data_IF_313628192236
#
_entry.id   IF_313628192236
#
_cell.length_a   1.000
_cell.length_b   1.000
_cell.length_c   1.000
_cell.angle_alpha   90.00
_cell.angle_beta   90.00
_cell.angle_gamma   90.00
#
_symmetry.space_group_name_H-M   'P 1'
#
loop_
_entity.id
_entity.type
_entity.pdbx_description
1 polymer ?
#
# COMPACT_ATOMS: atom_id res chain seq x y z
N UNK A 1 -7.96 21.93 7.01
CA UNK A 1 -9.18 20.19 6.86
C UNK A 1 -10.71 20.78 7.31
N UNK A 2 -11.72 20.23 6.58
CA UNK A 2 -12.60 20.95 6.00
C UNK A 2 -13.60 19.89 6.63
N UNK A 3 -13.14 18.52 6.08
CA UNK A 3 -13.82 17.06 6.73
C UNK A 3 -12.89 16.41 7.57
N UNK A 4 -14.08 16.34 9.03
CA UNK A 4 -13.11 15.74 10.31
C UNK A 4 -13.06 13.83 9.73
N UNK A 5 -13.97 13.22 8.86
CA UNK A 5 -14.21 12.45 8.36
C UNK A 5 -13.78 11.77 7.20
N UNK A 6 -12.93 13.10 6.22
CA UNK A 6 -12.71 13.11 5.61
C UNK A 6 -11.47 12.38 4.44
N UNK A 7 -10.78 12.01 3.55
CA UNK A 7 -9.48 11.34 3.34
C UNK A 7 -8.94 12.63 2.80
N UNK A 8 -7.37 12.58 2.76
CA UNK A 8 -6.50 13.54 2.50
C UNK A 8 -6.27 13.08 0.98
N UNK A 9 -6.27 13.89 0.11
CA UNK A 9 -5.72 13.94 -1.26
C UNK A 9 -4.21 13.80 -1.18
N UNK A 10 -3.64 13.23 -1.96
CA UNK A 10 -2.00 12.82 -2.54
C UNK A 10 -1.33 14.34 -2.11
N UNK A 11 -1.78 15.50 -2.07
CA UNK A 11 -0.84 16.20 -2.09
C UNK A 11 -0.68 17.28 -1.13
N UNK A 12 -2.32 16.67 -0.07
CA UNK A 12 -2.35 17.15 1.29
C UNK A 12 -1.46 16.49 2.17
N UNK A 13 -1.24 15.19 1.93
CA UNK A 13 -0.37 13.88 2.67
C UNK A 13 0.72 14.63 2.71
N UNK A 14 1.39 14.83 0.83
CA UNK A 14 2.69 15.23 0.88
C UNK A 14 2.88 16.21 2.16
N UNK A 15 2.22 17.76 1.63
CA UNK A 15 2.25 18.58 2.27
C UNK A 15 2.46 18.44 3.85
N UNK A 16 1.29 17.96 4.29
CA UNK A 16 1.72 17.50 5.93
C UNK A 16 2.91 16.80 6.05
N UNK A 17 3.56 15.39 5.50
CA UNK A 17 5.09 15.07 5.84
C UNK A 17 5.86 16.06 6.08
N UNK A 18 5.67 16.74 4.71
CA UNK A 18 7.02 17.78 4.74
C UNK A 18 7.18 18.65 5.85
N UNK A 19 5.74 19.29 6.38
CA UNK A 19 5.10 20.42 7.42
C UNK A 19 6.08 19.60 8.69
N UNK A 20 5.25 18.58 8.89
CA UNK A 20 5.92 17.53 10.06
C UNK A 20 7.18 17.59 10.31
N UNK A 21 7.87 17.21 8.74
CA UNK A 21 9.66 16.73 9.24
C UNK A 21 10.15 18.26 9.54
N UNK A 22 9.36 19.40 8.88
CA UNK A 22 10.12 20.57 9.21
C UNK A 22 9.65 20.95 10.70
N UNK A 23 8.82 21.10 11.16
CA UNK A 23 8.41 21.62 12.70
C UNK A 23 9.47 21.00 13.49
N UNK A 24 9.48 19.49 13.12
CA UNK A 24 10.33 18.58 14.31
C UNK A 24 11.93 18.79 13.98
N UNK A 25 12.17 19.31 13.24
CA UNK A 25 13.75 19.51 12.76
C UNK A 25 14.41 17.66 12.23
N UNK A 26 13.41 17.14 11.45
CA UNK A 26 13.59 15.84 11.69
C UNK A 26 15.09 15.77 9.96
N UNK A 27 16.30 14.67 10.97
CA UNK A 27 17.35 15.08 9.61
C UNK A 27 17.31 13.84 8.55
N UNK A 28 16.11 14.21 7.71
CA UNK A 28 15.28 13.55 6.44
C UNK A 28 16.44 13.68 5.00
N UNK A 29 16.96 12.93 5.34
CA UNK A 29 17.98 12.70 3.35
C UNK A 29 16.75 11.69 2.24
N UNK A 30 16.52 12.06 1.38
CA UNK A 30 15.92 12.35 0.46
C UNK A 30 17.03 11.41 -0.67
N UNK A 31 16.20 10.58 -1.48
CA UNK A 31 17.54 10.23 -2.84
C UNK A 31 18.77 9.45 -2.35
N UNK A 32 18.69 8.97 -1.13
CA UNK A 32 19.88 8.05 -0.66
C UNK A 32 19.13 6.89 -0.87
N UNK A 33 19.28 5.71 -1.40
CA UNK A 33 18.99 4.48 -1.46
C UNK A 33 19.57 3.09 -0.76
N UNK A 34 19.59 2.37 0.40
CA UNK A 34 19.96 1.78 1.06
C UNK A 34 19.89 0.67 0.28
N UNK A 35 21.27 0.30 0.30
CA UNK A 35 21.29 -0.99 -0.73
C UNK A 35 21.64 -2.51 0.33
N UNK A 36 22.63 -2.13 1.47
CA UNK A 36 22.91 -3.64 2.26
C UNK A 36 23.09 -3.05 3.92
N UNK A 37 22.26 -4.20 4.29
CA UNK A 37 22.40 -3.34 5.89
C UNK A 37 23.41 -4.78 6.36
N UNK A 38 24.78 -4.61 7.57
CA UNK A 38 25.49 -5.79 7.96
C UNK A 38 26.29 -5.65 9.35
N UNK A 39 26.34 -6.63 9.81
CA UNK A 39 26.78 -6.55 10.62
C UNK A 39 28.34 -5.91 10.95
N UNK A 40 28.11 -4.80 11.80
CA UNK A 40 29.31 -3.64 11.91
C UNK A 40 30.83 -4.12 12.60
N UNK A 41 31.77 -3.04 12.14
CA UNK A 41 32.92 -3.89 12.82
C UNK A 41 33.27 -4.05 14.13
N UNK A 42 34.01 -5.12 14.32
CA UNK A 42 34.43 -5.87 15.66
C UNK A 42 33.09 -6.50 15.90
N UNK A 43 32.38 -6.71 15.37
CA UNK A 43 30.37 -8.08 15.90
C UNK A 43 29.39 -6.74 16.64
N UNK A 44 30.08 -5.50 16.42
CA UNK A 44 29.05 -4.46 17.43
C UNK A 44 27.93 -3.62 16.15
N UNK A 45 26.84 -3.38 16.66
CA UNK A 45 25.77 -2.42 15.75
C UNK A 45 25.32 -2.78 14.07
N UNK A 46 25.67 -1.94 13.41
CA UNK A 46 24.99 -2.10 12.27
C UNK A 46 26.10 -1.62 10.90
N UNK A 47 26.86 -1.89 10.04
CA UNK A 47 26.45 -1.06 8.79
C UNK A 47 25.42 -0.94 8.00
N UNK A 48 25.87 -0.02 7.36
CA UNK A 48 24.57 0.17 6.72
C UNK A 48 25.22 0.88 5.43
N UNK A 49 25.26 0.01 4.13
CA UNK A 49 25.39 0.68 2.59
C UNK A 49 24.12 1.44 2.12
N UNK A 50 24.58 2.61 1.62
CA UNK A 50 23.90 3.41 0.46
C UNK A 50 24.31 4.38 -0.36
N UNK A 51 23.77 4.60 -1.18
CA UNK A 51 24.30 5.29 -2.50
C UNK A 51 24.79 7.06 -1.97
N UNK A 52 26.61 6.68 -2.04
CA UNK A 52 27.32 7.76 -1.39
C UNK A 52 27.59 7.31 -0.23
N UNK A 53 27.95 6.22 0.15
CA UNK A 53 28.81 6.07 1.32
C UNK A 53 28.06 5.18 2.38
N UNK A 54 29.08 4.92 3.19
CA UNK A 54 28.45 3.98 4.41
C UNK A 54 28.07 4.34 5.71
N UNK A 55 26.95 4.09 6.50
CA UNK A 55 26.72 4.50 7.70
C UNK A 55 27.13 3.84 8.61
N UNK A 56 27.52 4.14 10.09
CA UNK A 56 27.80 2.97 11.41
C UNK A 56 26.33 3.47 12.52
N UNK A 57 25.58 2.55 12.80
CA UNK A 57 24.45 2.68 13.54
C UNK A 57 24.72 1.42 14.60
N UNK A 58 23.99 2.11 15.78
CA UNK A 58 23.57 1.22 17.02
C UNK A 58 22.54 0.09 16.83
N UNK A 59 21.27 0.63 16.24
CA UNK A 59 19.96 0.52 15.93
C UNK A 59 19.74 0.62 14.30
N UNK A 60 18.73 -0.14 13.51
CA UNK A 60 18.48 0.39 12.86
C UNK A 60 17.05 -0.51 12.71
N UNK A 61 16.08 0.70 12.12
CA UNK A 61 14.49 0.87 11.75
C UNK A 61 14.43 0.51 10.64
N UNK A 62 14.02 -0.70 9.82
CA UNK A 62 13.14 -1.01 8.57
C UNK A 62 11.95 -0.30 8.48
N UNK A 63 11.57 0.55 7.46
CA UNK A 63 10.75 1.18 7.52
C UNK A 63 10.34 1.07 6.02
N UNK A 64 10.84 0.26 5.05
CA UNK A 64 10.17 0.58 3.24
C UNK A 64 9.18 0.79 2.48
N UNK A 65 8.53 -0.07 3.83
CA UNK A 65 7.32 -0.31 3.10
C UNK A 65 7.00 -2.23 2.22
N UNK A 66 5.93 -2.88 2.87
CA UNK A 66 5.66 -3.73 1.95
C UNK A 66 5.14 -4.18 0.87
N UNK A 67 4.81 -3.11 0.72
CA UNK A 67 4.10 -2.89 -1.12
C UNK A 67 4.68 -2.12 -2.41
N UNK A 68 5.96 -1.97 -1.84
CA UNK A 68 6.80 -1.40 -3.06
C UNK A 68 7.11 -2.06 -4.57
N UNK A 69 7.34 -2.97 -4.31
CA UNK A 69 7.40 -3.99 -5.73
C UNK A 69 6.00 -4.27 -6.51
N UNK A 70 5.74 -3.93 -7.73
CA UNK A 70 5.09 -4.44 -8.50
C UNK A 70 5.07 -5.83 -8.73
N UNK A 71 4.17 -6.82 -8.10
CA UNK A 71 3.44 -8.31 -8.46
C UNK A 71 3.43 -8.24 -9.89
N UNK A 72 3.95 -8.96 -11.23
CA UNK A 72 2.91 -9.45 -12.60
C UNK A 72 2.63 -10.63 -12.41
N UNK A 73 1.42 -11.00 -12.90
CA UNK A 73 1.45 -12.85 -12.47
C UNK A 73 2.60 -13.07 -14.04
N UNK A 74 2.68 -13.99 -13.85
CA UNK A 74 3.58 -14.82 -15.43
C UNK A 74 2.36 -15.49 -16.23
N UNK A 75 1.58 -15.06 -16.15
CA UNK A 75 0.40 -15.11 -17.24
C UNK A 75 0.62 -13.88 -18.02
N UNK A 76 0.68 -12.91 -17.78
CA UNK A 76 1.15 -11.43 -18.45
C UNK A 76 1.79 -11.84 -19.76
N UNK A 77 2.84 -12.74 -19.62
CA UNK A 77 3.67 -13.12 -20.59
C UNK A 77 3.45 -14.02 -21.80
N UNK A 78 2.03 -14.61 -21.24
CA UNK A 78 1.46 -15.33 -22.44
C UNK A 78 0.22 -14.96 -23.35
N UNK A 79 0.09 -13.55 -22.98
CA UNK A 79 -1.03 -12.81 -23.41
C UNK A 79 -0.50 -12.04 -24.92
N UNK A 80 -1.55 -12.20 -25.97
CA UNK A 80 -1.15 -11.29 -27.20
C UNK A 80 -0.34 -10.02 -27.03
N UNK A 81 0.31 -9.86 -28.19
CA UNK A 81 1.15 -8.87 -27.77
C UNK A 81 0.49 -7.56 -28.62
N UNK A 82 -0.79 -7.77 -28.97
CA UNK A 82 -1.36 -6.19 -28.97
C UNK A 82 -2.05 -5.77 -27.83
N UNK A 83 -2.08 -6.52 -27.21
CA UNK A 83 -2.65 -6.13 -25.49
C UNK A 83 -1.86 -5.14 -24.51
N UNK A 84 -2.85 -4.17 -24.44
CA UNK A 84 -1.46 -3.30 -23.54
C UNK A 84 -1.72 -3.98 -22.17
N UNK A 85 -0.48 -3.45 -21.66
CA UNK A 85 0.01 -3.88 -20.16
C UNK A 85 0.03 -2.96 -19.13
N UNK A 86 -0.70 -2.82 -18.47
CA UNK A 86 -0.08 -1.77 -17.13
C UNK A 86 -0.21 -1.69 -15.63
N UNK A 87 0.93 -1.88 -15.29
CA UNK A 87 0.49 -2.11 -13.82
C UNK A 87 0.02 -0.86 -12.78
N UNK A 88 -0.34 -1.24 -12.34
CA UNK A 88 -1.15 0.45 -11.59
C UNK A 88 -0.53 1.24 -10.36
N UNK A 89 1.13 0.41 -9.99
CA UNK A 89 2.06 1.59 -9.89
C UNK A 89 2.69 2.68 -10.88
N UNK A 90 2.09 2.10 -12.29
CA UNK A 90 2.25 3.00 -13.12
C UNK A 90 1.72 3.79 -13.65
N UNK A 91 -0.04 3.45 -13.40
CA UNK A 91 -1.18 4.34 -13.47
C UNK A 91 -0.97 5.62 -12.80
N UNK A 92 -1.19 6.67 -13.42
CA UNK A 92 -1.43 8.34 -12.50
C UNK A 92 -2.89 8.28 -13.63
N UNK A 93 -3.28 8.55 -14.71
CA UNK A 93 -5.03 8.84 -15.20
C UNK A 93 -5.23 8.10 -16.17
N UNK A 94 -6.70 8.11 -16.53
CA UNK A 94 -7.08 7.51 -17.57
C UNK A 94 -6.48 8.26 -19.17
N UNK A 95 -5.82 9.02 -19.83
CA UNK A 95 -5.36 9.59 -20.52
C UNK A 95 -3.99 8.53 -20.85
N UNK A 96 -3.48 7.94 -19.70
CA UNK A 96 -2.43 7.05 -20.19
C UNK A 96 -2.64 5.59 -21.37
N UNK A 97 -4.27 5.36 -21.31
CA UNK A 97 -4.48 4.20 -21.97
C UNK A 97 -5.02 4.72 -22.87
N UNK A 98 -4.92 3.83 -23.88
CA UNK A 98 -5.67 3.04 -25.40
C UNK A 98 -7.37 3.28 -25.56
N UNK A 99 -7.67 4.43 -26.71
CA UNK A 99 -8.93 4.15 -26.42
C UNK A 99 -9.59 3.01 -26.39
N UNK A 100 -10.81 2.36 -25.93
CA UNK A 100 -11.21 1.18 -25.61
C UNK A 100 -11.63 0.59 -24.39
N UNK A 101 -11.82 -0.16 -24.00
CA UNK A 101 -12.46 -1.26 -22.84
C UNK A 101 -11.32 -1.16 -22.04
N UNK A 102 -11.10 -1.27 -20.75
CA UNK A 102 -10.28 -1.68 -19.95
C UNK A 102 -10.80 -3.06 -19.12
N UNK A 103 -9.57 -3.63 -18.67
CA UNK A 103 -9.80 -4.89 -17.88
C UNK A 103 -8.81 -5.08 -16.75
N UNK A 104 -9.66 -4.61 -15.54
CA UNK A 104 -8.62 -4.72 -14.16
C UNK A 104 -8.37 -6.01 -13.88
N UNK A 105 -7.72 -6.68 -13.50
CA UNK A 105 -6.66 -7.54 -12.47
C UNK A 105 -6.71 -6.92 -11.15
N UNK A 106 -7.87 -7.58 -10.24
CA UNK A 106 -7.79 -7.57 -8.59
C UNK A 106 -8.63 -6.81 -8.07
N UNK A 107 -9.47 -6.59 -7.45
CA UNK A 107 -10.49 -6.29 -6.36
C UNK A 107 -10.16 -5.67 -5.32
N UNK A 108 -8.87 -5.09 -4.89
CA UNK A 108 -8.36 -5.00 -3.43
C UNK A 108 -8.43 -2.82 -3.91
N UNK A 109 -8.62 -2.40 -2.80
CA UNK A 109 -7.47 -0.84 -3.07
C UNK A 109 -7.77 -0.20 -3.91
N UNK A 110 -6.49 -0.48 -4.94
CA UNK A 110 -6.08 0.21 -5.99
C UNK A 110 -6.97 -0.34 -7.32
N UNK A 111 -7.43 -1.36 -7.56
CA UNK A 111 -8.10 -1.90 -8.55
C UNK A 111 -9.89 -1.04 -8.39
N UNK A 112 -9.65 -1.28 -7.33
CA UNK A 112 -11.52 -0.64 -6.83
C UNK A 112 -11.50 0.77 -7.65
N UNK A 113 -10.33 1.82 -7.17
CA UNK A 113 -10.32 2.82 -6.95
C UNK A 113 -9.96 3.14 -8.48
N UNK A 114 -9.13 2.93 -9.51
CA UNK A 114 -8.74 2.79 -10.56
C UNK A 114 -10.01 2.23 -11.34
N UNK A 115 -10.88 1.58 -11.06
CA UNK A 115 -11.74 1.38 -11.88
C UNK A 115 -12.95 2.10 -11.69
N UNK A 116 -13.13 2.90 -10.91
CA UNK A 116 -13.91 4.05 -10.61
C UNK A 116 -14.04 4.84 -11.83
N UNK A 117 -12.41 5.42 -11.09
CA UNK A 117 -12.08 6.62 -12.03
C UNK A 117 -12.39 6.08 -13.11
N UNK A 118 -11.74 5.14 -14.02
CA UNK A 118 -11.91 4.95 -15.57
C UNK A 118 -13.49 4.97 -15.93
N UNK A 119 -14.94 4.57 -14.60
CA UNK A 119 -15.57 4.75 -14.87
C UNK A 119 -16.40 6.03 -15.14
N UNK A 120 -16.24 7.08 -13.84
CA UNK A 120 -16.23 8.41 -14.17
C UNK A 120 -15.74 9.20 -15.54
N UNK A 121 -14.59 8.66 -15.60
CA UNK A 121 -13.60 8.87 -17.53
C UNK A 121 -14.22 8.67 -18.67
N UNK A 122 -15.61 8.17 -18.00
CA UNK A 122 -17.07 7.34 -19.15
C UNK A 122 -16.10 6.57 -20.44
N UNK A 123 -15.27 5.30 -19.42
CA UNK A 123 -14.50 4.45 -20.12
C UNK A 123 -15.30 2.70 -20.07
N UNK A 124 -15.43 2.03 -20.72
CA UNK A 124 -16.04 0.86 -20.78
C UNK A 124 -15.46 -0.47 -19.54
N UNK A 125 -15.31 -0.79 -18.34
CA UNK A 125 -14.31 -1.33 -17.86
C UNK A 125 -15.25 -2.65 -17.37
N UNK A 126 -14.04 -3.82 -16.86
CA UNK A 126 -14.28 -5.28 -16.55
C UNK A 126 -13.50 -5.06 -15.23
N UNK A 127 -14.08 -5.56 -14.23
CA UNK A 127 -13.16 -6.08 -13.10
C UNK A 127 -13.15 -7.48 -12.67
N UNK A 128 -12.25 -8.31 -12.73
CA UNK A 128 -11.81 -9.49 -12.35
C UNK A 128 -11.50 -9.14 -10.88
N UNK A 129 -12.41 -9.87 -10.32
CA UNK A 129 -12.37 -10.12 -8.39
C UNK A 129 -11.69 -11.32 -8.08
N UNK A 130 -11.55 -11.53 -7.00
CA UNK A 130 -10.92 -12.50 -6.60
C UNK A 130 -11.61 -13.46 -4.82
N UNK A 131 -11.12 -13.95 -3.97
CA UNK A 131 -11.75 -14.07 -2.72
C UNK A 131 -11.40 -12.85 -1.69
N UNK A 132 -10.64 -11.78 -2.06
CA UNK A 132 -10.32 -11.07 -1.47
C UNK A 132 -11.51 -10.50 -0.39
N UNK A 133 -11.14 -10.73 1.03
CA UNK A 133 -12.58 -10.01 1.49
C UNK A 133 -12.91 -8.23 1.51
N UNK A 134 -14.18 -7.91 1.60
CA UNK A 134 -14.26 -6.62 1.44
C UNK A 134 -14.97 -6.10 2.58
N UNK A 135 -14.38 -4.92 3.20
CA UNK A 135 -14.81 -4.08 4.48
C UNK A 135 -15.66 -2.80 3.91
N UNK A 136 -17.11 -2.54 4.65
CA UNK A 136 -17.70 -1.04 4.30
C UNK A 136 -16.67 -0.19 4.71
N UNK A 137 -17.30 0.51 4.09
CA UNK A 137 -16.31 2.26 4.83
C UNK A 137 -17.06 2.92 5.70
N UNK A 138 -18.24 2.35 6.34
CA UNK A 138 -18.98 2.73 7.68
C UNK A 138 -19.69 1.85 8.43
N UNK A 139 -19.76 1.41 9.63
CA UNK A 139 -20.56 0.59 10.15
C UNK A 139 -21.38 1.35 11.27
N UNK A 140 -22.64 1.72 11.05
CA UNK A 140 -23.40 2.43 12.45
C UNK A 140 -23.36 4.12 12.54
N UNK A 141 -22.55 4.53 11.23
CA UNK A 141 -22.07 6.03 11.78
C UNK A 141 -20.72 6.03 11.80
N UNK A 142 -19.94 5.19 11.80
CA UNK A 142 -18.54 5.35 12.03
C UNK A 142 -17.83 4.53 11.21
N UNK A 143 -16.76 5.36 10.89
CA UNK A 143 -15.77 4.40 10.38
C UNK A 143 -15.41 3.51 10.69
N UNK A 144 -15.10 2.04 10.00
CA UNK A 144 -14.90 0.26 9.91
C UNK A 144 -13.18 0.94 10.78
N UNK A 145 -12.13 1.25 10.36
CA UNK A 145 -11.04 1.17 11.02
C UNK A 145 -11.25 1.91 12.52
N UNK A 146 -11.85 3.10 12.79
CA UNK A 146 -12.24 3.42 14.16
C UNK A 146 -12.67 2.20 14.80
N UNK A 147 -13.80 2.10 14.63
CA UNK A 147 -14.04 0.13 14.60
C UNK A 147 -13.51 -0.27 15.21
N UNK A 148 -12.50 -1.20 14.58
CA UNK A 148 -11.36 -2.17 14.90
C UNK A 148 -10.47 -1.45 15.97
N UNK A 149 -9.96 -0.17 16.27
CA UNK A 149 -9.12 0.48 16.94
C UNK A 149 -9.91 0.61 18.15
N UNK A 150 -11.28 0.76 18.28
CA UNK A 150 -11.97 1.30 19.27
C UNK A 150 -12.10 -0.40 19.88
N UNK A 151 -12.50 -1.52 19.10
CA UNK A 151 -12.41 -3.17 19.76
C UNK A 151 -11.57 -3.86 20.05
N UNK A 152 -9.92 -3.03 19.57
CA UNK A 152 -8.82 -3.33 19.95
C UNK A 152 -7.86 -4.40 18.65
N UNK A 153 -8.97 -4.73 18.21
CA UNK A 153 -8.87 -5.73 16.91
C UNK A 153 -7.41 -5.03 15.97
N UNK A 154 -6.85 -3.80 15.54
CA UNK A 154 -6.14 -3.40 15.19
C UNK A 154 -4.82 -3.50 16.21
N UNK A 155 -4.98 -3.82 17.11
CA UNK A 155 -3.79 -3.97 17.85
C UNK A 155 -3.34 -5.69 18.70
N UNK A 156 -4.21 -6.45 17.98
CA UNK A 156 -3.74 -7.99 17.75
C UNK A 156 -2.59 -8.02 16.98
N UNK A 157 -1.37 -8.81 17.75
CA UNK A 157 -0.54 -9.30 16.75
C UNK A 157 -0.36 -10.82 16.21
N UNK A 158 0.53 -11.32 15.43
CA UNK A 158 0.23 -12.72 15.07
C UNK A 158 0.34 -13.25 16.25
N UNK A 159 0.76 -13.40 17.63
CA UNK A 159 1.26 -13.89 18.98
C UNK A 159 -0.65 -14.15 19.44
N UNK A 160 -1.06 -13.31 19.05
CA UNK A 160 -2.72 -13.64 19.98
C UNK A 160 -3.52 -14.37 18.36
N UNK A 161 -3.23 -14.39 17.43
CA UNK A 161 -4.31 -15.10 16.76
C UNK A 161 -4.27 -16.76 17.12
N UNK A 162 -5.27 -17.54 17.63
CA UNK A 162 -5.41 -18.83 17.55
C UNK A 162 -5.03 -20.12 16.10
N UNK A 163 -5.20 -18.94 15.17
CA UNK A 163 -4.97 -19.70 13.49
C UNK A 163 -3.84 -18.46 12.91
N UNK A 164 -2.80 -18.36 12.67
CA UNK A 164 -1.94 -17.04 11.99
C UNK A 164 -1.95 -17.67 10.61
N UNK A 165 -2.73 -18.84 10.26
CA UNK A 165 -1.46 -19.23 8.71
C UNK A 165 -2.66 -18.45 7.82
N UNK A 166 -3.71 -17.74 8.00
CA UNK A 166 -4.27 -17.04 7.20
C UNK A 166 -3.18 -15.91 6.68
N UNK A 167 -2.74 -15.64 7.77
CA UNK A 167 -1.90 -14.36 7.49
C UNK A 167 -0.38 -14.36 6.55
N UNK A 168 -0.05 -15.36 6.59
CA UNK A 168 1.40 -16.43 5.96
C UNK A 168 1.01 -16.52 4.32
N UNK A 169 -0.77 -16.43 3.56
CA UNK A 169 -0.92 -16.41 2.56
C UNK A 169 -1.71 -15.61 1.81
N UNK A 170 -2.57 -14.72 2.47
CA UNK A 170 -3.18 -13.38 2.27
C UNK A 170 -3.44 -12.53 2.93
N UNK A 171 -3.81 -11.28 3.08
CA UNK A 171 -3.88 -10.18 3.96
C UNK A 171 -5.66 -10.39 3.10
N UNK A 172 -6.24 -10.76 4.43
CA UNK A 172 -7.76 -11.20 5.28
C UNK A 172 -8.00 -10.94 6.38
N UNK A 173 -8.94 -9.81 6.59
CA UNK A 173 -9.36 -9.43 8.17
C UNK A 173 -10.80 -10.03 7.48
N UNK A 174 -11.19 -11.13 7.95
CA UNK A 174 -12.96 -11.71 7.89
C UNK A 174 -13.21 -11.33 9.51
N UNK A 175 -14.08 -10.00 9.51
CA UNK A 175 -15.31 -9.77 10.74
C UNK A 175 -16.43 -10.49 10.47
N UNK A 176 -16.77 -11.28 11.23
CA UNK A 176 -18.01 -11.96 11.13
C UNK A 176 -18.83 -11.01 11.83
N UNK A 177 -19.58 -10.70 11.49
CA UNK A 177 -21.05 -9.98 11.72
C UNK A 177 -22.34 -11.42 12.27
N UNK A 178 -22.54 -11.84 13.80
CA UNK A 178 -23.12 -12.44 13.75
C UNK A 178 -24.76 -11.71 14.00
N UNK A 179 -25.74 -12.12 13.70
CA UNK A 179 -26.95 -11.41 13.23
C UNK A 179 -27.59 -10.50 14.21
#
# INVERSE_FOLDING_TARGET
>A
MSEPDGFWHRDELLQNFESYASAMNLPVRTGVNVTDISTGPGGKGFEVKAEGGSYQAANVVVASGAMQTPHTPTVSKELPSWLDQMNTAAYRNPDQLKPGGVLTIGSAQSGVQIAEELIEAGRPVYLCTSKVGRSIRQYRGRDVLYCGIATGNLYQTVADLEDPTPLKGRSQVLMEATP
#
